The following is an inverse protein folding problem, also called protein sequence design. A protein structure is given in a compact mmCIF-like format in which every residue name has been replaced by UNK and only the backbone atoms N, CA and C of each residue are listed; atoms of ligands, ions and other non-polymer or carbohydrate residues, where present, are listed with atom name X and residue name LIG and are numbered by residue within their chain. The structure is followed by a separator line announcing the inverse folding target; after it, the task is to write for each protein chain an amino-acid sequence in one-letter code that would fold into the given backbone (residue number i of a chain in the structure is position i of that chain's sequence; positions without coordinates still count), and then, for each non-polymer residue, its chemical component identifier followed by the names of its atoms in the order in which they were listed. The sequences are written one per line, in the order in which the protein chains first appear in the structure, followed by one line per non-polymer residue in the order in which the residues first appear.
data_IF_114189687779
#
_entry.id   IF_114189687779
#
_cell.length_a   1.000
_cell.length_b   1.000
_cell.length_c   1.000
_cell.angle_alpha   90.00
_cell.angle_beta   90.00
_cell.angle_gamma   90.00
#
_symmetry.space_group_name_H-M   'P 1'
#
loop_
_entity.id
_entity.type
_entity.pdbx_description
1 polymer ?
#
# COMPACT_ATOMS: atom_id res chain seq x y z
N UNK A 1 20.82 14.71 -5.32
CA UNK A 1 18.91 14.27 -5.27
C UNK A 1 19.60 14.17 -7.00
N UNK A 2 19.52 12.76 -6.75
CA UNK A 2 19.42 11.69 -8.37
C UNK A 2 18.18 12.37 -9.46
N UNK A 3 18.19 12.40 -10.48
CA UNK A 3 17.62 13.36 -11.25
C UNK A 3 16.43 11.96 -11.52
N UNK A 4 15.14 12.44 -11.82
CA UNK A 4 13.97 11.39 -12.50
C UNK A 4 14.17 10.65 -13.56
N UNK A 5 13.82 9.78 -13.32
CA UNK A 5 13.62 8.73 -14.56
C UNK A 5 11.94 9.23 -15.09
N UNK A 6 12.03 10.10 -16.20
CA UNK A 6 10.64 10.08 -16.98
C UNK A 6 10.42 8.55 -17.78
N UNK A 7 9.23 7.91 -18.10
CA UNK A 7 7.82 8.36 -17.61
C UNK A 7 7.35 6.57 -17.61
N UNK A 8 6.30 6.61 -16.87
CA UNK A 8 5.11 5.66 -17.20
C UNK A 8 4.43 6.94 -16.64
N UNK A 9 3.11 7.56 -17.57
CA UNK A 9 1.82 8.21 -17.78
C UNK A 9 2.30 9.51 -17.06
N UNK A 10 3.55 10.26 -17.04
CA UNK A 10 3.79 11.30 -16.69
C UNK A 10 4.25 11.45 -15.64
N UNK A 11 4.12 10.58 -14.58
CA UNK A 11 4.50 10.48 -13.32
C UNK A 11 6.18 10.66 -13.19
N UNK A 12 7.09 10.82 -12.23
CA UNK A 12 7.92 11.16 -11.36
C UNK A 12 8.90 10.06 -10.63
N UNK A 13 9.49 9.08 -11.43
CA UNK A 13 9.92 8.53 -10.27
C UNK A 13 11.24 8.05 -9.99
N UNK A 14 11.60 8.04 -8.86
CA UNK A 14 12.79 7.91 -7.95
C UNK A 14 13.80 6.92 -7.92
N UNK A 15 14.96 6.86 -7.59
CA UNK A 15 15.53 5.50 -7.08
C UNK A 15 15.50 5.55 -5.53
N UNK A 16 14.70 4.35 -4.63
CA UNK A 16 15.27 4.79 -3.29
C UNK A 16 16.33 3.93 -3.26
N UNK A 17 16.86 4.22 -1.60
CA UNK A 17 18.58 3.21 -1.22
C UNK A 17 19.38 3.06 -3.06
N UNK A 18 19.78 1.79 -2.86
CA UNK A 18 20.67 1.55 -3.80
C UNK A 18 20.11 0.88 -4.96
N UNK A 19 18.79 1.26 -5.06
CA UNK A 19 17.87 1.03 -6.17
C UNK A 19 18.33 1.78 -7.37
N UNK A 20 18.23 0.60 -8.97
CA UNK A 20 18.40 1.02 -9.68
C UNK A 20 17.11 1.11 -10.87
N UNK A 21 16.96 2.28 -11.63
CA UNK A 21 15.72 2.02 -12.09
C UNK A 21 15.95 2.13 -13.94
N UNK A 22 15.64 1.61 -14.64
CA UNK A 22 15.55 2.09 -16.44
C UNK A 22 14.82 1.53 -16.55
N UNK A 23 14.63 2.38 -17.70
CA UNK A 23 13.61 2.20 -18.72
C UNK A 23 13.77 1.46 -19.83
N UNK A 24 13.31 -0.03 -20.28
CA UNK A 24 13.07 -0.51 -20.97
C UNK A 24 11.93 -0.82 -22.06
N UNK A 25 11.48 0.12 -23.05
CA UNK A 25 10.71 0.04 -23.69
C UNK A 25 9.44 1.03 -22.68
N UNK A 26 8.22 0.17 -22.94
CA UNK A 26 7.01 0.77 -22.53
C UNK A 26 7.01 0.03 -20.98
N UNK A 27 8.42 -0.38 -20.08
CA UNK A 27 7.93 -0.74 -18.76
C UNK A 27 9.48 -0.49 -18.14
N UNK A 28 9.21 -0.37 -16.25
CA UNK A 28 10.02 0.43 -16.06
C UNK A 28 10.71 -0.88 -14.83
N UNK A 29 11.98 -0.90 -15.13
CA UNK A 29 12.60 -1.81 -14.35
C UNK A 29 13.45 -1.50 -13.22
N UNK A 30 13.18 -1.94 -11.56
CA UNK A 30 13.18 -1.77 -10.73
C UNK A 30 14.42 -2.98 -10.11
N UNK A 31 15.65 -2.52 -10.11
CA UNK A 31 16.44 -3.54 -9.55
C UNK A 31 17.75 -3.05 -8.78
N UNK A 32 18.52 -3.99 -8.17
CA UNK A 32 19.56 -3.78 -7.30
C UNK A 32 18.45 -3.55 -5.71
N UNK A 33 17.52 -4.49 -5.48
CA UNK A 33 16.92 -4.41 -4.07
C UNK A 33 17.59 -5.50 -3.03
N UNK A 34 18.42 -5.42 -2.48
CA UNK A 34 18.92 -5.75 -1.05
C UNK A 34 17.90 -6.37 -0.35
N UNK A 35 18.78 -7.21 0.81
CA UNK A 35 18.16 -7.06 1.92
C UNK A 35 18.23 -6.22 2.87
N UNK A 36 18.52 -5.18 2.69
CA UNK A 36 18.01 -3.50 3.24
C UNK A 36 16.64 -3.68 4.21
N UNK A 37 16.09 -4.06 3.01
CA UNK A 37 14.28 -3.63 3.30
C UNK A 37 13.94 -1.89 2.97
N UNK A 38 15.15 -1.11 2.21
CA UNK A 38 14.43 0.37 2.09
C UNK A 38 15.11 0.43 0.34
N UNK A 39 15.36 -0.45 -0.11
CA UNK A 39 15.60 -0.24 -1.37
C UNK A 39 14.28 -0.26 -2.03
N UNK A 40 14.10 0.53 -3.18
CA UNK A 40 12.98 0.96 -4.22
C UNK A 40 12.72 2.01 -4.87
N UNK A 41 11.61 2.10 -5.34
CA UNK A 41 10.92 3.19 -6.00
C UNK A 41 10.03 4.42 -4.86
N UNK A 42 10.36 5.50 -5.24
CA UNK A 42 9.50 6.81 -5.01
C UNK A 42 8.49 6.84 -6.37
N UNK A 43 7.51 7.41 -6.44
CA UNK A 43 6.36 7.84 -7.44
C UNK A 43 5.69 8.69 -6.93
N UNK A 44 5.89 10.42 -7.81
CA UNK A 44 5.34 11.55 -7.13
C UNK A 44 3.93 11.33 -7.76
N UNK A 45 3.07 11.28 -7.18
CA UNK A 45 1.64 11.25 -7.80
C UNK A 45 0.96 12.59 -8.05
N UNK A 46 1.77 13.55 -7.43
CA UNK A 46 1.68 15.18 -7.76
C UNK A 46 0.27 15.35 -7.19
N UNK A 47 -0.74 14.44 -6.50
CA UNK A 47 -2.08 14.99 -5.31
C UNK A 47 -3.07 14.30 -6.30
N UNK A 48 -2.57 12.56 -7.02
CA UNK A 48 -3.69 12.41 -7.88
C UNK A 48 -4.76 11.36 -6.87
N UNK A 49 -6.01 11.41 -7.06
CA UNK A 49 -6.70 11.13 -6.15
C UNK A 49 -6.85 9.16 -6.43
N UNK A 50 -6.99 9.02 -7.19
CA UNK A 50 -7.31 7.36 -7.99
C UNK A 50 -5.94 6.67 -8.62
N UNK A 51 -5.34 5.98 -8.23
CA UNK A 51 -3.99 5.07 -8.93
C UNK A 51 -3.93 3.58 -9.03
N UNK A 52 -3.40 3.20 -9.63
CA UNK A 52 -3.13 1.88 -10.39
C UNK A 52 -1.89 1.62 -10.52
N UNK A 53 -1.10 0.42 -10.23
CA UNK A 53 0.04 0.42 -10.83
C UNK A 53 0.23 -1.34 -10.72
N UNK A 54 0.56 -1.61 -12.12
CA UNK A 54 0.37 -3.11 -12.56
C UNK A 54 1.89 -3.70 -12.79
N UNK A 55 2.48 -5.19 -12.22
CA UNK A 55 3.77 -5.19 -12.46
C UNK A 55 3.65 -6.56 -13.51
N UNK A 56 5.09 -7.02 -13.38
CA UNK A 56 5.16 -8.55 -13.97
C UNK A 56 5.07 -8.78 -13.00
N UNK A 57 4.04 -10.50 -12.60
CA UNK A 57 3.99 -10.90 -11.30
C UNK A 57 4.42 -11.34 -10.53
N UNK A 58 4.70 -11.35 -9.70
CA UNK A 58 6.09 -11.38 -8.72
C UNK A 58 5.42 -11.95 -7.41
N UNK A 59 6.02 -13.75 -6.80
CA UNK A 59 5.87 -14.19 -5.97
C UNK A 59 6.32 -13.48 -4.80
N UNK A 60 5.31 -13.13 -3.54
CA UNK A 60 6.24 -13.50 -2.06
C UNK A 60 6.52 -14.52 -1.25
N UNK A 61 7.74 -15.07 -1.78
CA UNK A 61 8.64 -16.02 -0.84
C UNK A 61 9.36 -15.90 0.27
N UNK A 62 9.74 -16.51 0.60
CA UNK A 62 10.95 -16.92 2.04
C UNK A 62 11.83 -15.73 2.37
N UNK A 63 11.63 -15.08 3.31
CA UNK A 63 12.82 -13.80 3.03
C UNK A 63 12.21 -12.99 2.29
N UNK A 64 11.31 -12.94 1.43
CA UNK A 64 10.82 -11.21 0.56
C UNK A 64 9.79 -10.99 1.96
N UNK A 65 9.90 -9.57 1.14
CA UNK A 65 8.87 -8.48 1.84
C UNK A 65 8.59 -7.50 0.25
N UNK A 66 7.25 -7.03 0.22
CA UNK A 66 6.66 -5.91 -0.35
C UNK A 66 6.14 -4.68 0.55
N UNK A 67 6.36 -3.50 0.39
CA UNK A 67 6.29 -2.43 1.19
C UNK A 67 5.30 -1.48 0.46
N UNK A 68 4.64 -0.57 0.61
CA UNK A 68 3.79 0.55 0.37
C UNK A 68 3.70 1.41 1.17
N UNK A 69 4.14 2.77 1.13
CA UNK A 69 3.92 3.81 1.65
C UNK A 69 3.27 4.84 1.14
N UNK A 70 2.30 5.46 1.66
CA UNK A 70 1.52 6.76 1.19
C UNK A 70 2.45 8.01 2.19
N UNK A 71 2.65 8.88 0.96
CA UNK A 71 3.24 10.48 1.46
C UNK A 71 2.44 11.49 1.30
N UNK A 72 1.94 12.37 1.95
CA UNK A 72 0.99 13.69 1.60
C UNK A 72 1.44 15.03 2.50
N UNK A 73 1.29 16.03 1.96
CA UNK A 73 1.86 17.15 2.65
C UNK A 73 0.64 17.62 3.68
N UNK A 74 1.22 17.64 5.10
CA UNK A 74 0.16 18.70 6.08
C UNK A 74 0.59 20.42 5.56
N UNK A 75 -0.45 20.36 6.05
CA UNK A 75 -0.58 21.90 6.13
C UNK A 75 0.59 23.00 5.77
N UNK A 76 1.92 22.82 6.29
CA UNK A 76 3.00 23.06 6.39
C UNK A 76 3.99 22.58 5.10
N UNK A 77 3.05 22.13 4.24
CA UNK A 77 4.16 21.31 3.05
C UNK A 77 5.20 20.62 3.43
N UNK A 78 5.17 19.74 4.95
CA UNK A 78 5.67 19.17 5.68
C UNK A 78 5.29 17.56 4.41
N UNK A 79 6.26 16.25 4.04
CA UNK A 79 6.12 15.32 3.59
C UNK A 79 5.83 14.42 4.83
N UNK A 80 4.60 14.05 5.08
CA UNK A 80 4.16 13.07 6.27
C UNK A 80 3.92 11.73 5.52
N UNK A 81 4.46 10.64 6.36
CA UNK A 81 3.44 8.86 6.05
C UNK A 81 2.40 9.39 6.37
N UNK A 82 0.99 8.96 5.88
CA UNK A 82 -0.14 8.56 6.41
C UNK A 82 -0.83 7.28 6.35
N UNK A 83 -0.01 6.17 5.33
CA UNK A 83 -0.69 4.74 4.98
C UNK A 83 0.88 4.14 5.32
N UNK A 84 0.62 2.96 5.83
CA UNK A 84 2.23 2.08 5.47
C UNK A 84 1.54 0.51 5.57
N UNK A 85 1.94 -0.35 4.92
CA UNK A 85 1.62 -1.88 4.95
C UNK A 85 2.56 -2.68 4.15
N UNK A 86 2.90 -3.70 4.33
CA UNK A 86 3.79 -4.76 3.88
C UNK A 86 2.89 -6.20 3.81
N UNK A 87 3.70 -6.57 3.08
CA UNK A 87 3.20 -8.46 2.67
C UNK A 87 4.60 -9.05 2.77
N UNK A 88 4.64 -9.86 3.70
CA UNK A 88 5.83 -10.56 4.36
C UNK A 88 5.57 -11.86 4.18
N UNK A 89 6.46 -12.81 4.29
CA UNK A 89 5.86 -14.14 4.44
C UNK A 89 6.24 -14.27 6.42
N UNK A 90 6.01 -15.35 6.88
CA UNK A 90 5.72 -15.69 8.23
C UNK A 90 6.34 -16.82 8.58
N UNK A 91 7.35 -16.86 9.01
CA UNK A 91 8.00 -18.54 9.43
C UNK A 91 7.09 -19.12 10.37
N UNK A 92 6.83 -18.55 11.06
CA UNK A 92 6.43 -19.12 12.24
C UNK A 92 4.86 -19.67 12.08
N UNK A 93 3.94 -19.28 11.52
CA UNK A 93 2.75 -19.68 10.18
C UNK A 93 2.66 -20.21 9.17
N UNK A 94 4.01 -19.91 8.55
CA UNK A 94 4.13 -20.82 7.30
C UNK A 94 3.25 -20.04 6.33
N UNK A 95 2.53 -18.90 6.26
CA UNK A 95 1.94 -18.01 5.47
C UNK A 95 2.09 -16.75 5.78
N UNK A 96 1.88 -16.30 4.27
CA UNK A 96 1.98 -14.77 3.42
C UNK A 96 1.26 -13.66 4.48
N UNK A 97 1.65 -13.10 5.05
CA UNK A 97 0.49 -11.89 5.75
C UNK A 97 0.93 -10.39 5.51
N UNK A 98 -0.60 -9.60 5.75
CA UNK A 98 -0.52 -8.73 5.54
C UNK A 98 -0.48 -7.47 6.53
N UNK A 99 0.53 -6.89 6.50
CA UNK A 99 0.67 -5.69 8.04
C UNK A 99 0.14 -4.54 7.76
N UNK A 100 -0.31 -3.90 8.49
CA UNK A 100 -0.75 -2.11 8.49
C UNK A 100 0.08 -1.71 9.69
N UNK A 101 0.75 -0.37 9.48
CA UNK A 101 1.17 0.57 10.32
C UNK A 101 -0.15 0.83 11.71
N UNK A 102 -0.55 0.21 12.53
CA UNK A 102 -2.08 1.09 13.48
C UNK A 102 -2.30 1.91 14.03
N UNK A 103 -0.78 2.69 13.73
CA UNK A 103 -1.44 4.39 14.39
C UNK A 103 -1.61 5.11 12.87
N UNK A 104 -1.38 4.93 11.44
CA UNK A 104 -1.79 5.55 10.66
C UNK A 104 -3.07 5.01 10.01
N UNK A 105 -3.69 4.45 10.61
CA UNK A 105 -5.01 3.77 10.33
C UNK A 105 -6.48 4.31 11.09
N UNK A 106 -7.78 4.65 10.95
CA UNK A 106 -8.63 4.77 11.74
C UNK A 106 -8.91 3.97 12.94
N UNK A 107 -9.88 4.10 14.09
CA UNK A 107 -10.31 3.45 14.97
C UNK A 107 -10.83 1.78 14.38
N UNK A 108 -11.64 1.90 13.38
CA UNK A 108 -11.51 1.08 12.85
C UNK A 108 -11.28 0.71 11.14
N UNK A 109 -11.42 0.24 11.08
CA UNK A 109 -11.08 -0.53 9.09
C UNK A 109 -12.08 -1.69 9.02
N UNK A 110 -12.35 -1.37 7.63
CA UNK A 110 -12.75 -2.82 6.74
C UNK A 110 -12.39 -3.51 5.60
N UNK A 111 -11.90 -4.75 5.66
CA UNK A 111 -11.67 -5.50 5.07
C UNK A 111 -12.71 -5.81 4.20
N UNK A 112 -12.22 -6.23 2.35
CA UNK A 112 -13.28 -6.45 1.90
C UNK A 112 -12.54 -7.18 0.63
N UNK A 113 -13.16 -8.35 0.67
CA UNK A 113 -12.90 -9.63 -0.55
C UNK A 113 -13.54 -9.39 -1.76
N UNK A 114 -13.10 -9.26 -2.87
CA UNK A 114 -13.92 -9.63 -3.60
C UNK A 114 -13.29 -10.57 -4.65
N UNK A 115 -14.33 -10.90 -5.41
CA UNK A 115 -14.24 -12.05 -6.71
C UNK A 115 -15.00 -12.05 -7.84
N UNK A 116 -14.23 -11.81 -8.94
CA UNK A 116 -14.99 -11.01 -9.97
C UNK A 116 -15.45 -9.61 -10.05
N UNK A 117 -15.11 -9.19 -8.86
CA UNK A 117 -15.94 -7.62 -9.16
C UNK A 117 -16.88 -7.63 -8.13
N UNK A 118 -17.27 -9.05 -7.67
CA UNK A 118 -18.58 -9.41 -6.47
C UNK A 118 -17.96 -9.24 -4.81
N UNK A 119 -18.36 -8.65 -4.11
CA UNK A 119 -18.24 -8.76 -2.63
C UNK A 119 -18.47 -10.02 -2.08
N UNK A 120 -17.60 -10.99 -1.98
CA UNK A 120 -17.74 -12.07 -1.46
C UNK A 120 -17.32 -12.36 0.33
N UNK A 121 -16.49 -11.21 0.98
CA UNK A 121 -16.02 -11.25 2.43
C UNK A 121 -16.18 -9.53 2.79
N UNK A 122 -16.79 -9.27 3.98
CA UNK A 122 -16.91 -7.90 4.44
C UNK A 122 -16.13 -8.46 5.62
N UNK A 123 -15.09 -7.77 6.68
CA UNK A 123 -15.04 -7.80 7.80
C UNK A 123 -14.60 -6.15 8.17
N UNK A 124 -15.18 -6.17 9.61
CA UNK A 124 -14.90 -4.84 10.78
C UNK A 124 -14.05 -5.03 11.24
N UNK A 125 -12.92 -4.75 11.45
CA UNK A 125 -12.12 -4.83 12.84
C UNK A 125 -11.53 -3.43 13.54
N UNK A 126 -11.48 -3.82 14.77
CA UNK A 126 -10.59 -2.41 15.66
C UNK A 126 -9.59 -2.33 15.28
N UNK A 127 -8.85 -1.16 14.96
CA UNK A 127 -7.66 -1.00 14.84
C UNK A 127 -6.62 -0.88 16.25
N UNK A 128 -5.57 -2.11 16.57
CA UNK A 128 -5.44 -1.78 17.86
C UNK A 128 -4.09 -0.43 18.17
N UNK A 129 -4.88 0.22 19.07
CA UNK A 129 -4.36 1.41 19.41
C UNK A 129 -3.98 0.83 21.51
N UNK A 130 -2.44 1.44 21.51
CA UNK A 130 -1.89 1.17 22.85
C UNK A 130 -1.36 0.02 23.50
N UNK A 131 -2.59 -1.08 23.24
CA UNK A 131 -2.25 -2.27 24.26
C UNK A 131 -1.16 -3.11 23.40
N UNK A 132 -0.54 -3.08 22.28
CA UNK A 132 0.90 -3.64 22.06
C UNK A 132 1.96 -2.94 22.02
N UNK A 133 2.77 -3.03 23.00
CA UNK A 133 3.96 -2.13 23.41
C UNK A 133 4.90 -2.66 22.67
N UNK A 134 4.99 -3.14 21.82
CA UNK A 134 6.26 -3.58 20.76
C UNK A 134 6.67 -3.16 19.30
N UNK A 135 5.55 -3.40 18.52
CA UNK A 135 5.52 -3.09 17.45
C UNK A 135 4.40 -2.56 16.70
N UNK A 136 4.19 -1.14 16.34
CA UNK A 136 3.22 -0.28 15.40
C UNK A 136 2.33 -0.96 14.52
N UNK A 137 2.55 -2.35 14.57
CA UNK A 137 2.35 -3.45 13.20
C UNK A 137 0.70 -4.01 13.41
N UNK A 138 0.35 -4.32 12.91
CA UNK A 138 -1.17 -4.96 12.76
C UNK A 138 -1.29 -5.76 11.67
N UNK A 139 -1.30 -7.29 11.91
CA UNK A 139 -1.13 -7.79 11.55
C UNK A 139 -2.97 -8.79 11.06
N UNK A 140 -3.53 -8.62 9.80
CA UNK A 140 -5.13 -8.74 9.67
C UNK A 140 -5.25 -10.36 8.96
N UNK A 141 -4.51 -10.28 8.00
CA UNK A 141 -4.60 -11.55 6.92
C UNK A 141 -3.71 -12.20 6.73
N UNK A 142 -3.61 -13.33 6.71
CA UNK A 142 -2.57 -14.16 6.40
C UNK A 142 -2.87 -14.93 4.82
N UNK A 143 -1.99 -15.28 3.57
CA UNK A 143 -2.91 -16.23 2.90
C UNK A 143 -1.23 -17.10 2.23
N UNK A 144 -1.91 -18.27 2.07
CA UNK A 144 -0.81 -19.22 1.60
C UNK A 144 0.51 -19.34 0.60
N UNK A 145 -0.29 -18.59 -0.49
CA UNK A 145 0.72 -18.11 -1.78
C UNK A 145 -0.33 -16.72 -2.00
N UNK A 146 1.03 -15.47 -2.34
CA UNK A 146 0.47 -14.31 -2.87
C UNK A 146 1.57 -14.30 -3.45
N UNK A 147 0.66 -13.54 -5.35
CA UNK A 147 1.64 -13.42 -6.35
C UNK A 147 0.96 -11.79 -6.86
N UNK A 148 1.69 -10.68 -6.71
CA UNK A 148 1.67 -9.43 -6.51
C UNK A 148 1.63 -9.55 -8.12
N UNK A 149 0.26 -9.44 -8.73
CA UNK A 149 0.26 -7.92 -10.15
C UNK A 149 -0.04 -6.41 -10.00
N UNK A 150 -0.82 -6.32 -9.34
CA UNK A 150 -1.38 -4.96 -9.13
C UNK A 150 -2.05 -4.98 -7.76
N UNK A 151 -1.54 -3.28 -7.50
CA UNK A 151 -2.16 -2.18 -6.32
C UNK A 151 -2.14 -1.07 -6.71
N UNK A 152 -3.27 -0.72 -6.33
CA UNK A 152 -4.58 0.63 -6.17
C UNK A 152 -4.25 0.83 -5.19
N UNK A 153 -4.75 2.70 -5.17
CA UNK A 153 -5.21 3.59 -3.94
C UNK A 153 -6.81 4.50 -4.65
N UNK A 154 -7.56 4.84 -3.74
CA UNK A 154 -8.43 5.70 -3.73
C UNK A 154 -8.40 6.65 -2.81
N UNK A 155 -8.54 8.04 -2.88
CA UNK A 155 -8.65 9.25 -1.59
C UNK A 155 -9.48 10.04 -2.20
N UNK A 156 -10.50 9.80 -1.16
CA UNK A 156 -11.33 10.71 -0.61
C UNK A 156 -11.24 11.94 0.11
N UNK A 157 -11.51 13.22 -0.01
CA UNK A 157 -11.44 13.92 1.30
C UNK A 157 -12.89 14.96 1.01
N UNK A 158 -13.56 15.22 2.32
CA UNK A 158 -14.68 15.98 1.83
C UNK A 158 -14.67 16.75 3.51
N UNK A 159 -14.52 18.40 3.09
CA UNK A 159 -15.04 18.78 4.27
C UNK A 159 -16.59 19.63 4.43
N UNK A 160 -16.71 19.28 5.63
CA UNK A 160 -18.44 19.74 5.66
C UNK A 160 -18.58 21.25 5.76
N UNK A 161 -19.53 22.24 5.73
CA UNK A 161 -19.91 23.44 6.13
C UNK A 161 -18.90 24.32 7.30
N UNK A 162 -18.93 23.21 8.63
CA UNK A 162 -18.32 23.76 9.75
C UNK A 162 -17.37 23.53 9.48
N UNK A 163 -16.23 23.05 8.21
CA UNK A 163 -14.81 23.02 8.45
C UNK A 163 -14.04 21.89 9.16
N UNK A 164 -15.36 20.57 9.06
CA UNK A 164 -14.89 19.53 9.66
C UNK A 164 -14.28 18.66 8.20
N UNK A 165 -12.76 17.56 8.65
CA UNK A 165 -12.70 16.77 7.16
C UNK A 165 -12.90 15.81 7.52
N UNK A 166 -13.42 15.18 6.49
CA UNK A 166 -13.76 13.52 6.58
C UNK A 166 -12.55 13.11 5.43
N UNK A 167 -11.92 11.87 6.22
CA UNK A 167 -10.93 11.25 4.67
C UNK A 167 -11.12 9.49 4.53
N UNK A 168 -11.05 9.70 3.64
CA UNK A 168 -11.44 7.82 3.09
C UNK A 168 -10.56 7.37 2.49
N UNK A 169 -10.17 6.33 2.57
CA UNK A 169 -8.49 5.84 1.90
C UNK A 169 -9.35 4.21 1.71
N UNK A 170 -8.99 4.08 0.48
CA UNK A 170 -9.04 2.98 -0.40
C UNK A 170 -8.00 2.28 -0.72
N UNK A 171 -7.10 0.99 -0.15
CA UNK A 171 -5.90 0.20 -0.52
C UNK A 171 -6.39 -0.90 -1.27
N UNK A 172 -6.27 -1.32 -2.65
CA UNK A 172 -6.34 -2.59 -2.93
C UNK A 172 -4.85 -3.76 -3.41
N UNK A 173 -5.54 -4.52 -2.65
CA UNK A 173 -4.19 -5.61 -3.05
C UNK A 173 -4.66 -6.75 -3.86
N UNK A 174 -4.37 -6.85 -5.33
CA UNK A 174 -4.63 -7.84 -6.36
C UNK A 174 -3.86 -8.98 -6.72
N UNK A 175 -3.84 -9.70 -5.94
CA UNK A 175 -3.02 -10.92 -6.80
C UNK A 175 -3.50 -11.42 -8.41
N UNK A 176 -2.56 -12.06 -9.42
CA UNK A 176 -2.63 -12.37 -10.15
C UNK A 176 -3.91 -13.43 -10.79
N UNK A 177 -4.16 -13.69 -9.73
CA UNK A 177 -5.15 -15.25 -9.71
C UNK A 177 -5.76 -14.75 -8.57
N UNK A 178 -6.76 -15.83 -7.74
CA UNK A 178 -7.54 -15.72 -6.64
C UNK A 178 -6.68 -16.56 -5.81
N UNK A 179 -6.95 -16.31 -4.47
CA UNK A 179 -6.09 -16.77 -3.52
C UNK A 179 -7.04 -16.84 -2.30
N UNK A 180 -7.11 -17.94 -1.66
CA UNK A 180 -7.72 -18.01 -0.07
C UNK A 180 -6.66 -17.29 0.71
N UNK A 181 -7.34 -16.00 1.28
CA UNK A 181 -6.95 -15.41 2.72
C UNK A 181 -7.49 -16.01 3.86
N UNK A 182 -7.00 -15.70 4.85
CA UNK A 182 -7.21 -16.12 6.72
C UNK A 182 -7.30 -14.83 6.82
N UNK A 183 -8.85 -14.49 7.65
CA UNK A 183 -8.41 -13.20 8.56
C UNK A 183 -8.33 -13.81 10.12
N UNK A 184 -7.49 -13.77 10.86
CA UNK A 184 -7.65 -13.98 12.62
C UNK A 184 -7.56 -15.79 12.37
N UNK A 185 -8.41 -16.42 13.35
CA UNK A 185 -8.46 -17.66 13.29
C UNK A 185 -9.73 -18.50 12.67
N UNK A 186 -10.42 -17.70 12.36
CA UNK A 186 -11.83 -18.75 11.96
C UNK A 186 -12.17 -18.56 11.06
N UNK A 187 -11.69 -17.63 9.63
CA UNK A 187 -12.64 -17.16 8.49
C UNK A 187 -11.74 -17.04 7.58
N UNK A 188 -11.68 -18.09 6.14
CA UNK A 188 -10.98 -17.87 5.06
C UNK A 188 -12.21 -17.91 4.11
N UNK A 189 -11.99 -17.46 2.82
CA UNK A 189 -12.34 -16.87 1.66
C UNK A 189 -11.63 -16.59 0.50
N UNK A 190 -11.85 -17.30 -0.73
CA UNK A 190 -11.14 -17.58 -1.95
C UNK A 190 -11.34 -15.54 -2.85
N UNK A 191 -10.60 -15.12 -2.71
CA UNK A 191 -10.28 -13.93 -3.62
C UNK A 191 -9.17 -13.20 -4.71
N UNK A 192 -9.68 -12.35 -5.76
CA UNK A 192 -9.12 -12.14 -6.50
C UNK A 192 -8.72 -10.39 -6.49
N UNK A 193 -9.69 -10.03 -5.23
CA UNK A 193 -8.68 -8.48 -4.70
C UNK A 193 -9.71 -8.79 -3.54
N UNK A 194 -8.45 -7.89 -2.40
CA UNK A 194 -8.26 -7.31 -1.41
C UNK A 194 -8.45 -6.07 -1.33
N UNK A 195 -8.89 -5.41 -0.09
CA UNK A 195 -9.21 -4.09 -0.28
C UNK A 195 -9.22 -3.64 1.19
N UNK A 196 -8.16 -2.87 1.88
CA UNK A 196 -8.45 -1.86 3.15
C UNK A 196 -9.00 -0.33 2.83
N UNK A 197 -10.24 -0.38 3.82
CA UNK A 197 -10.47 0.70 3.80
C UNK A 197 -10.53 1.24 5.60
N UNK A 198 -10.31 2.91 5.39
CA UNK A 198 -9.66 3.31 6.25
C UNK A 198 -10.55 4.80 6.32
N UNK A 199 -11.26 5.32 7.45
CA UNK A 199 -12.30 6.76 7.59
C UNK A 199 -11.47 7.52 8.83
N UNK A 200 -11.04 8.34 8.41
CA UNK A 200 -10.12 9.20 9.19
C UNK A 200 -11.09 10.97 9.15
N UNK A 201 -11.61 11.02 11.04
CA UNK A 201 -11.93 12.29 11.36
C UNK A 201 -11.45 13.46 11.33
N UNK A 202 -10.94 14.54 11.34
CA UNK A 202 -10.24 15.68 11.36
C UNK A 202 -11.36 17.08 11.52
N UNK A 203 -11.34 17.27 13.09
CA UNK A 203 -12.20 18.47 13.32
C UNK A 203 -11.56 19.89 12.70
N UNK A 204 -12.23 20.72 12.95
CA UNK A 204 -11.86 22.04 12.08
C UNK A 204 -10.60 22.16 12.86
N UNK A 205 -9.76 23.06 12.77
CA UNK A 205 -8.82 23.59 13.03
C UNK A 205 -7.43 22.22 13.51
N UNK A 206 -7.30 21.63 13.06
CA UNK A 206 -6.33 20.03 13.54
C UNK A 206 -5.32 20.39 12.62
N UNK A 207 -4.20 20.67 13.54
CA UNK A 207 -3.04 20.34 12.48
C UNK A 207 -2.32 19.41 11.81
N UNK A 208 -3.47 18.25 11.73
CA UNK A 208 -3.38 17.30 10.77
C UNK A 208 -4.24 16.93 9.53
N UNK A 209 -4.96 18.46 9.65
CA UNK A 209 -5.34 18.36 8.13
C UNK A 209 -4.49 17.72 6.87
N UNK A 210 -4.40 16.55 6.63
CA UNK A 210 -3.89 16.17 5.24
C UNK A 210 -4.01 16.45 3.94
N UNK A 211 -3.58 17.00 3.15
CA UNK A 211 -3.48 16.91 1.94
C UNK A 211 -3.92 16.01 1.32
N UNK A 212 -3.79 15.93 -0.46
CA UNK A 212 -3.50 14.69 -0.94
C UNK A 212 -2.38 13.71 -1.26
N UNK A 213 -2.68 12.62 -1.93
CA UNK A 213 -1.18 11.60 -1.96
C UNK A 213 -0.39 12.43 -3.00
N UNK A 214 0.62 12.78 -2.33
CA UNK A 214 2.17 13.70 -3.10
C UNK A 214 3.16 12.32 -3.68
N UNK A 215 3.09 11.74 -2.79
CA UNK A 215 4.67 10.31 -3.49
C UNK A 215 3.51 9.16 -2.70
N UNK A 216 3.97 8.00 -3.42
CA UNK A 216 4.09 6.28 -3.05
C UNK A 216 5.61 5.86 -2.86
N UNK A 217 5.67 5.38 -1.55
CA UNK A 217 6.47 4.53 -1.94
C UNK A 217 6.64 3.30 -2.24
N UNK A 218 7.21 2.66 -2.86
CA UNK A 218 7.15 0.64 -2.96
C UNK A 218 8.78 0.26 -2.14
N UNK A 219 8.64 -0.23 -1.34
CA UNK A 219 10.27 -0.95 -1.29
C UNK A 219 10.26 -2.30 -1.11
N UNK A 220 11.13 -3.52 -1.68
CA UNK A 220 11.20 -4.37 -1.52
C UNK A 220 12.53 -4.75 -1.27
N UNK A 221 12.51 -6.12 -0.56
CA UNK A 221 13.71 -7.09 0.75
C UNK A 221 13.66 -8.07 -0.34
N UNK A 222 15.09 -8.53 -0.78
CA UNK A 222 15.32 -10.03 -1.13
C UNK A 222 14.40 -10.08 -2.65
N UNK A 223 14.58 -8.72 -4.00
CA UNK A 223 14.40 -9.16 -4.75
C UNK A 223 15.30 -9.07 -5.93
N UNK A 224 15.65 -9.29 -7.38
CA UNK A 224 16.29 -9.04 -8.04
C UNK A 224 16.29 -8.23 -8.72
N UNK A 225 14.96 -7.99 -9.06
CA UNK A 225 14.25 -7.41 -9.66
C UNK A 225 12.93 -6.98 -9.61
N UNK A 226 11.88 -5.92 -9.71
CA UNK A 226 10.46 -5.48 -9.97
C UNK A 226 10.51 -4.96 -11.14
N UNK A 227 9.23 -5.12 -12.17
CA UNK A 227 9.17 -4.70 -13.58
C UNK A 227 7.90 -4.11 -13.31
N UNK A 228 7.65 -2.91 -13.25
CA UNK A 228 6.48 -2.13 -13.61
C UNK A 228 5.78 -1.92 -14.87
N UNK A 229 5.09 -2.95 -15.23
CA UNK A 229 4.28 -2.83 -16.72
C UNK A 229 3.16 -1.54 -17.30
N UNK A 230 2.77 -0.92 -16.33
CA UNK A 230 1.77 0.04 -16.40
C UNK A 230 1.75 0.63 -15.25
N UNK A 231 1.05 2.10 -15.20
CA UNK A 231 1.07 2.99 -14.16
C UNK A 231 -0.19 3.80 -14.40
N UNK A 232 -1.31 4.17 -14.29
CA UNK A 232 -1.92 4.90 -14.34
C UNK A 232 -2.67 6.21 -13.42
N UNK A 233 -3.01 7.13 -13.39
CA UNK A 233 -3.71 8.19 -12.77
C UNK A 233 -4.65 8.51 -12.90
N UNK A 234 -5.85 8.83 -12.07
CA UNK A 234 -7.02 9.54 -12.92
C UNK A 234 -7.66 10.48 -11.73
#
# INVERSE_FOLDING_TARGET
MKEPIELIDNLKHYPLGEAKLEKIDDKLIVSNLTDSGIDGIAINTEGINVWELTFNAFEIGKNNTFSLSHFATDKNNRLKIIAQQSIYYDENTNKINFAFNSNLLSDKVLLVGKNKGEIIFIGEYLTPRNDFVCVPWWPIIAAAVYIIERVDYEYISTTDSEGNTTVTRKISWNPKESTTFQTGKDIEFEADELLLYSKLYYPKGSEDNIDKIKEIQITARNYKKIEILNEKGC
#
